data_IF_194727538995
#
_entry.id   IF_194727538995
#
_cell.length_a   1.000
_cell.length_b   1.000
_cell.length_c   1.000
_cell.angle_alpha   90.00
_cell.angle_beta   90.00
_cell.angle_gamma   90.00
#
_symmetry.space_group_name_H-M   'P 1'
#
loop_
_entity.id
_entity.type
_entity.pdbx_description
1 polymer ?
#
# COMPACT_ATOMS: atom_id res chain seq x y z
N UNK A 1 -2.89 8.36 -4.57
CA UNK A 1 -2.16 9.09 -5.65
C UNK A 1 -2.29 8.50 -7.08
N UNK A 2 -1.50 6.82 -7.34
CA UNK A 2 -2.05 6.42 -8.42
C UNK A 2 -3.55 6.38 -8.93
N UNK A 3 -4.37 5.54 -7.90
CA UNK A 3 -5.96 5.92 -8.40
C UNK A 3 -6.25 6.80 -9.03
N UNK A 4 -5.76 7.99 -7.76
CA UNK A 4 -6.49 9.37 -9.09
C UNK A 4 -5.85 9.76 -9.97
N UNK A 5 -4.36 9.65 -10.27
CA UNK A 5 -3.90 9.98 -11.70
C UNK A 5 -4.63 9.47 -12.59
N UNK A 6 -5.00 7.45 -12.39
CA UNK A 6 -5.58 6.96 -13.22
C UNK A 6 -7.29 7.23 -13.51
N UNK A 7 -7.70 8.03 -12.47
CA UNK A 7 -8.85 8.82 -12.50
C UNK A 7 -8.87 9.86 -13.21
N UNK A 8 -8.09 10.77 -12.81
CA UNK A 8 -7.71 11.98 -14.07
C UNK A 8 -7.89 11.53 -15.13
N UNK A 9 -6.41 11.05 -15.61
CA UNK A 9 -6.21 10.44 -17.09
C UNK A 9 -7.16 9.78 -17.90
N UNK A 10 -8.03 9.20 -17.07
CA UNK A 10 -9.07 8.61 -17.58
C UNK A 10 -10.75 9.60 -17.88
N UNK A 11 -10.87 10.34 -17.34
CA UNK A 11 -11.73 11.51 -17.44
C UNK A 11 -11.14 12.45 -19.02
N UNK A 12 -9.79 12.40 -19.18
CA UNK A 12 -9.68 13.20 -20.16
C UNK A 12 -9.40 12.61 -21.55
N UNK A 13 -9.62 11.03 -21.30
CA UNK A 13 -9.18 10.23 -22.79
C UNK A 13 -7.92 10.27 -22.82
N UNK A 14 -7.09 10.50 -22.03
CA UNK A 14 -5.69 9.63 -22.08
C UNK A 14 -5.50 8.54 -21.54
N UNK A 15 -6.14 8.22 -20.74
CA UNK A 15 -5.82 6.62 -20.46
C UNK A 15 -7.13 5.70 -20.60
N UNK A 16 -6.69 5.01 -21.58
CA UNK A 16 -7.96 3.53 -21.85
C UNK A 16 -8.05 2.38 -21.18
N UNK A 17 -9.02 1.63 -20.55
CA UNK A 17 -8.98 0.86 -20.20
C UNK A 17 -9.58 -0.40 -20.89
N UNK A 18 -9.01 -1.08 -21.14
CA UNK A 18 -9.11 -2.32 -21.88
C UNK A 18 -10.84 -3.14 -21.99
N UNK A 19 -11.22 -3.08 -22.68
CA UNK A 19 -12.84 -3.88 -22.69
C UNK A 19 -12.52 -5.26 -21.37
N UNK A 20 -13.44 -4.78 -20.30
CA UNK A 20 -13.99 -5.81 -19.65
C UNK A 20 -13.00 -5.60 -18.32
N UNK A 21 -12.00 -4.97 -18.34
CA UNK A 21 -10.85 -4.85 -17.62
C UNK A 21 -10.27 -3.56 -16.95
N UNK A 22 -10.62 -3.12 -15.26
CA UNK A 22 -9.91 -2.18 -14.77
C UNK A 22 -8.61 -1.33 -15.63
N UNK A 23 -8.43 -0.67 -15.03
CA UNK A 23 -6.72 -0.14 -15.77
C UNK A 23 -6.31 -0.10 -14.14
N UNK A 24 -6.25 -0.47 -13.08
CA UNK A 24 -5.84 -0.73 -11.55
C UNK A 24 -7.08 -2.11 -11.61
N UNK A 25 -6.01 -3.51 -11.35
CA UNK A 25 -6.55 -4.64 -11.48
C UNK A 25 -6.87 -4.84 -9.88
N UNK A 26 -6.34 -4.55 -8.97
CA UNK A 26 -5.90 -4.61 -7.33
C UNK A 26 -5.30 -3.49 -6.42
N UNK A 27 -5.51 -3.64 -5.43
CA UNK A 27 -4.93 -2.59 -4.33
C UNK A 27 -4.04 -3.46 -4.47
N UNK A 28 -2.82 -2.28 -3.90
CA UNK A 28 -1.15 -3.13 -2.76
C UNK A 28 -1.11 -2.52 -2.05
N UNK A 29 -0.14 -3.69 -0.74
CA UNK A 29 0.13 -2.91 0.20
C UNK A 29 1.87 -3.62 0.59
N UNK A 30 2.23 -3.23 1.60
CA UNK A 30 3.47 -3.64 1.85
C UNK A 30 3.91 -2.95 3.39
N UNK A 31 4.63 -3.68 4.27
CA UNK A 31 4.19 -4.00 5.54
C UNK A 31 5.65 -4.17 5.89
N UNK A 32 6.91 -3.72 6.55
CA UNK A 32 7.86 -4.75 7.45
C UNK A 32 7.49 -5.15 8.59
N UNK A 33 7.72 -6.41 8.79
CA UNK A 33 8.00 -7.69 10.16
C UNK A 33 8.95 -7.78 10.51
N UNK A 34 9.64 -8.10 11.65
CA UNK A 34 10.67 -8.62 12.34
C UNK A 34 10.69 -9.25 13.69
N UNK A 35 11.75 -9.68 13.86
CA UNK A 35 12.18 -9.99 15.32
C UNK A 35 13.22 -9.51 16.07
N UNK A 36 12.35 -8.78 17.09
CA UNK A 36 13.45 -8.04 18.17
C UNK A 36 13.02 -8.33 19.29
N UNK A 37 14.27 -8.68 20.20
CA UNK A 37 14.51 -9.77 21.08
C UNK A 37 13.78 -10.86 21.23
N UNK A 38 13.74 -11.61 20.23
CA UNK A 38 12.82 -13.13 20.39
C UNK A 38 11.25 -12.61 19.93
N UNK A 39 10.96 -11.54 19.80
CA UNK A 39 9.64 -11.28 19.63
C UNK A 39 9.40 -10.58 18.34
N UNK A 40 8.24 -11.11 17.58
CA UNK A 40 8.02 -10.30 15.86
C UNK A 40 6.71 -9.42 16.27
N UNK A 41 7.82 -8.53 15.43
CA UNK A 41 7.23 -7.30 15.51
C UNK A 41 6.62 -6.21 14.45
N UNK A 42 5.51 -5.59 14.19
CA UNK A 42 4.64 -5.15 13.16
C UNK A 42 4.94 -3.64 12.58
N UNK A 43 5.45 -3.67 11.69
CA UNK A 43 5.49 -1.83 11.11
C UNK A 43 6.61 -1.40 12.03
N UNK A 44 8.00 -2.24 11.60
CA UNK A 44 9.43 -1.33 12.32
C UNK A 44 9.82 -0.05 12.34
N UNK A 45 10.15 0.85 13.47
CA UNK A 45 10.09 2.21 13.05
C UNK A 45 12.15 2.24 13.34
N UNK A 46 13.01 2.88 12.44
CA UNK A 46 14.51 2.88 12.20
C UNK A 46 14.47 2.30 13.54
N UNK A 47 14.33 3.03 14.87
CA UNK A 47 15.20 2.29 15.53
C UNK A 47 15.09 0.68 16.16
N UNK A 48 13.83 0.41 15.62
CA UNK A 48 13.60 -0.93 15.67
C UNK A 48 14.30 -1.97 14.70
N UNK A 49 14.13 -1.37 13.75
CA UNK A 49 14.69 -1.90 12.37
C UNK A 49 15.93 -1.97 13.01
N UNK A 50 16.75 -1.22 13.11
CA UNK A 50 18.21 -1.38 13.14
C UNK A 50 18.38 -2.26 14.01
N UNK A 51 17.88 -2.41 15.52
CA UNK A 51 18.31 -3.75 16.11
C UNK A 51 17.52 -5.01 15.77
N UNK A 52 16.75 -5.50 14.60
CA UNK A 52 16.48 -6.89 14.39
C UNK A 52 16.94 -7.63 13.91
N UNK A 53 16.73 -8.39 14.54
CA UNK A 53 16.93 -9.96 14.22
C UNK A 53 16.83 -10.42 13.07
N UNK A 54 15.35 -10.12 12.55
CA UNK A 54 15.08 -10.67 11.28
C UNK A 54 14.73 -9.65 10.86
N UNK A 55 14.49 -8.78 10.02
CA UNK A 55 14.00 -7.65 9.12
C UNK A 55 13.56 -8.49 7.98
N UNK A 56 11.82 -8.60 7.85
CA UNK A 56 11.17 -8.99 6.53
C UNK A 56 10.00 -7.86 5.63
N UNK A 57 10.51 -7.49 4.48
CA UNK A 57 9.39 -6.86 3.67
C UNK A 57 8.70 -7.56 3.15
N UNK A 58 6.92 -8.05 3.11
CA UNK A 58 5.97 -8.49 2.95
C UNK A 58 5.16 -7.45 1.98
N UNK A 59 4.99 -7.81 0.99
CA UNK A 59 3.99 -7.18 -0.10
C UNK A 59 2.73 -8.15 -0.84
N UNK A 60 1.78 -7.49 -0.68
CA UNK A 60 0.28 -8.40 -0.98
C UNK A 60 -0.50 -7.30 -1.34
N UNK A 61 -1.66 -7.97 -2.03
CA UNK A 61 -2.52 -7.79 -3.13
C UNK A 61 -3.72 -7.55 -2.18
N UNK A 62 -4.47 -6.87 -2.86
CA UNK A 62 -6.15 -6.63 -1.80
C UNK A 62 -6.84 -7.72 -1.36
N UNK A 63 -6.43 -8.69 -2.02
CA UNK A 63 -7.49 -10.10 -1.93
C UNK A 63 -6.24 -11.02 -0.92
N UNK A 64 -5.01 -10.24 -0.30
CA UNK A 64 -3.90 -11.27 0.25
C UNK A 64 -2.97 -12.10 0.15
N UNK A 65 -2.93 -12.06 -1.24
CA UNK A 65 -1.91 -13.03 -2.41
C UNK A 65 -0.50 -12.28 -2.34
N UNK A 66 0.58 -13.07 -1.71
CA UNK A 66 1.77 -12.49 -2.15
C UNK A 66 2.46 -12.07 -3.51
N UNK A 67 2.70 -10.95 -3.47
CA UNK A 67 3.72 -10.49 -4.57
C UNK A 67 5.12 -10.32 -4.09
N UNK A 68 5.83 -10.01 -3.15
CA UNK A 68 7.00 -10.30 -2.46
C UNK A 68 6.89 -10.53 -1.21
N UNK A 69 7.81 -11.43 -0.86
CA UNK A 69 7.90 -11.45 0.71
C UNK A 69 10.08 -11.53 0.14
N UNK A 70 10.62 -10.58 1.33
CA UNK A 70 11.88 -10.71 1.31
C UNK A 70 12.52 -10.18 2.82
N UNK A 71 12.94 -11.40 3.11
CA UNK A 71 13.74 -11.63 4.50
C UNK A 71 14.79 -11.73 4.72
N UNK A 72 15.60 -10.94 5.63
CA UNK A 72 16.85 -11.09 5.89
C UNK A 72 17.03 -11.38 7.41
N UNK A 73 18.07 -12.30 8.08
CA UNK A 73 18.74 -12.64 9.39
C UNK A 73 19.77 -11.82 9.78
N UNK A 74 19.64 -10.80 10.29
CA UNK A 74 20.84 -9.76 10.48
C UNK A 74 21.84 -10.14 11.71
N UNK A 75 21.26 -11.28 12.38
CA UNK A 75 22.02 -11.50 13.77
C UNK A 75 21.79 -13.20 13.80
N UNK A 76 21.13 -14.23 14.09
CA UNK A 76 20.11 -15.26 13.87
C UNK A 76 19.33 -15.65 12.88
N UNK A 77 19.44 -17.25 12.18
CA UNK A 77 18.93 -18.05 11.95
C UNK A 77 17.24 -17.99 11.97
N UNK A 78 16.49 -17.30 11.62
CA UNK A 78 14.91 -17.47 11.84
C UNK A 78 14.59 -18.94 11.05
N UNK A 79 13.62 -19.62 12.04
CA UNK A 79 13.20 -21.15 11.60
C UNK A 79 11.80 -20.82 10.99
N UNK A 80 11.27 -22.29 10.08
CA UNK A 80 9.62 -21.96 9.34
C UNK A 80 8.58 -21.49 11.00
N UNK A 81 8.62 -21.70 12.26
CA UNK A 81 7.83 -21.00 12.59
C UNK A 81 7.17 -19.74 12.86
N UNK A 82 8.75 -19.21 13.11
CA UNK A 82 9.06 -18.04 13.12
C UNK A 82 8.24 -16.91 11.88
N UNK A 83 8.79 -17.92 10.62
CA UNK A 83 8.67 -17.38 9.45
C UNK A 83 7.09 -17.44 9.33
N UNK A 84 6.25 -18.41 9.53
CA UNK A 84 5.09 -18.18 9.70
C UNK A 84 4.28 -17.03 10.39
N UNK A 85 4.42 -16.87 11.66
CA UNK A 85 4.13 -15.30 12.68
C UNK A 85 4.56 -14.58 11.93
N UNK A 86 5.35 -14.54 11.17
CA UNK A 86 5.91 -12.98 10.83
C UNK A 86 4.87 -13.05 9.76
N UNK A 87 4.77 -13.86 8.23
CA UNK A 87 3.85 -13.96 7.56
C UNK A 87 2.40 -13.45 7.92
N UNK A 88 1.97 -14.04 9.05
CA UNK A 88 0.77 -14.41 9.80
C UNK A 88 0.52 -12.39 9.69
N UNK A 89 1.74 -11.95 10.56
CA UNK A 89 1.30 -10.36 11.10
C UNK A 89 1.71 -9.91 10.09
N UNK A 90 2.62 -9.55 9.12
CA UNK A 90 2.38 -9.03 7.77
C UNK A 90 0.74 -8.85 7.36
N UNK A 91 0.51 -10.31 6.93
CA UNK A 91 -0.94 -10.50 6.54
C UNK A 91 -2.51 -9.63 7.16
N UNK A 92 -1.85 -9.28 8.70
CA UNK A 92 -2.61 -8.95 9.90
C UNK A 92 -2.62 -6.86 8.84
N UNK A 93 -1.33 -6.39 8.79
CA UNK A 93 -0.86 -5.22 8.96
C UNK A 93 -1.45 -4.77 7.75
N UNK A 94 -1.18 -5.80 6.39
CA UNK A 94 -1.11 -5.35 5.14
C UNK A 94 -2.94 -5.35 4.65
N UNK A 95 -3.43 -5.86 5.78
CA UNK A 95 -5.21 -6.01 5.74
C UNK A 95 -5.84 -4.81 6.31
N UNK A 96 -4.96 -3.87 7.23
CA UNK A 96 -5.30 -2.71 7.72
C UNK A 96 -4.97 -1.51 6.59
N UNK A 97 -3.63 -1.78 5.91
CA UNK A 97 -3.69 -0.73 5.07
C UNK A 97 -4.41 -0.85 4.19
N UNK A 98 -4.70 -1.94 2.90
CA UNK A 98 -5.73 -2.11 2.38
C UNK A 98 -7.26 -1.66 2.78
N UNK A 99 -7.73 -1.56 3.93
CA UNK A 99 -8.73 -1.26 4.88
C UNK A 99 -8.81 1.00 4.87
N UNK A 100 -7.39 0.84 4.88
CA UNK A 100 -7.31 2.68 4.79
C UNK A 100 -7.08 3.01 3.67
N UNK A 101 -6.64 2.34 2.36
CA UNK A 101 -6.65 2.81 0.90
C UNK A 101 -7.96 2.88 0.38
N UNK A 102 -9.15 2.02 0.90
CA UNK A 102 -10.03 1.98 0.41
C UNK A 102 -11.18 2.91 1.14
N UNK A 103 -11.00 3.49 2.33
CA UNK A 103 -11.78 4.18 3.18
C UNK A 103 -10.83 5.46 2.33
N UNK A 104 -9.75 5.94 2.87
CA UNK A 104 -9.03 7.06 2.02
C UNK A 104 -9.82 7.34 0.20
N UNK A 105 -9.91 6.65 -0.53
CA UNK A 105 -10.25 6.63 -1.59
C UNK A 105 -11.66 6.59 -1.99
N UNK A 106 -12.64 6.43 -1.14
CA UNK A 106 -13.52 6.24 -1.14
C UNK A 106 -14.58 7.89 -0.73
N UNK A 107 -13.33 8.87 -0.42
CA UNK A 107 -13.73 10.08 0.65
C UNK A 107 -14.13 10.32 2.25
N UNK A 108 -14.73 11.68 2.14
CA UNK A 108 -15.44 11.80 3.58
C UNK A 108 -16.73 11.28 3.58
N UNK A 109 -17.30 11.27 2.18
CA UNK A 109 -18.76 11.02 2.47
C UNK A 109 -19.10 9.48 1.86
N UNK A 110 -18.28 8.51 2.07
CA UNK A 110 -18.36 7.29 1.21
C UNK A 110 -18.02 7.45 -0.26
N UNK A 111 -18.44 8.47 -1.14
CA UNK A 111 -18.07 8.82 -2.46
C UNK A 111 -17.04 8.57 -2.95
N UNK A 112 -16.88 7.81 -4.36
CA UNK A 112 -15.20 7.64 -4.71
C UNK A 112 -15.06 8.90 -5.05
N UNK A 113 -14.03 9.45 -5.05
CA UNK A 113 -13.00 10.67 -5.42
C UNK A 113 -12.79 11.30 -6.93
N UNK A 114 -13.79 12.12 -6.92
CA UNK A 114 -14.15 12.76 -7.93
C UNK A 114 -13.02 14.00 -7.94
N UNK A 115 -12.90 14.00 -8.84
CA UNK A 115 -11.55 15.72 -9.12
C UNK A 115 -12.66 16.25 -9.86
N UNK A 116 -12.28 17.74 -8.71
CA UNK A 116 -13.50 18.90 -8.58
C UNK A 116 -12.13 19.56 -9.91
N UNK A 117 -13.04 19.76 -11.27
CA UNK A 117 -12.73 20.84 -11.80
C UNK A 117 -12.70 22.40 -11.57
N UNK A 118 -12.40 23.08 -10.43
CA UNK A 118 -12.08 23.70 -10.21
C UNK A 118 -11.26 24.94 -11.15
N UNK A 119 -11.94 25.36 -11.75
CA UNK A 119 -11.83 26.29 -13.13
C UNK A 119 -11.00 27.65 -12.22
N UNK A 120 -9.54 27.66 -13.47
CA UNK A 120 -9.07 29.39 -12.94
C UNK A 120 -9.40 29.88 -14.18
N UNK A 121 -10.90 30.50 -13.93
CA UNK A 121 -10.90 31.36 -15.07
C UNK A 121 -10.19 32.78 -14.73
N UNK A 122 -8.88 33.14 -14.86
CA UNK A 122 -8.20 34.19 -15.16
C UNK A 122 -8.34 34.74 -16.53
N UNK A 123 -8.89 35.47 -16.33
CA UNK A 123 -8.92 36.59 -17.44
C UNK A 123 -8.06 37.48 -17.85
N UNK A 124 -6.91 37.64 -18.81
CA UNK A 124 -6.29 38.95 -19.24
C UNK A 124 -7.04 39.90 -18.53
N UNK A 125 -6.55 41.39 -17.35
CA UNK A 125 -7.48 42.70 -17.99
C UNK A 125 -6.08 43.31 -18.91
N UNK A 126 -7.46 43.73 -19.68
CA UNK A 126 -6.82 45.12 -20.73
C UNK A 126 -6.50 46.19 -19.95
N UNK A 127 -5.25 46.71 -20.35
CA UNK A 127 -5.02 47.97 -20.80
C UNK A 127 -3.66 48.22 -21.21
#
# INVERSE_FOLDING_TARGET
ALADAVAWGTQRGLIKARPGKPVLSDSLSAISVGIIDGVPCLDLPYEEDVRAQTDMNVVQTGDGRFIEVQGTAEHAPFDRSELGELLDLAATGNSRLAALQRRALAGPSGEPFTVSSSQSSSQPAEV
#
